data_IF_574165817563
#
_entry.id   IF_574165817563
#
_cell.length_a   1.000
_cell.length_b   1.000
_cell.length_c   1.000
_cell.angle_alpha   90.00
_cell.angle_beta   90.00
_cell.angle_gamma   90.00
#
_symmetry.space_group_name_H-M   'P 1'
#
loop_
_entity.id
_entity.type
_entity.pdbx_description
1 polymer ?
#
# COMPACT_ATOMS: atom_id res chain seq x y z
N UNK A 1 3.03 12.71 -14.11
CA UNK A 1 2.70 11.31 -14.35
C UNK A 1 3.72 10.56 -14.10
N UNK A 2 3.95 9.80 -14.40
CA UNK A 2 4.81 8.20 -14.96
C UNK A 2 3.80 7.91 -16.08
N UNK A 3 3.62 7.75 -16.93
CA UNK A 3 2.91 8.05 -18.20
C UNK A 3 3.41 6.14 -18.70
N UNK A 4 2.95 5.53 -18.74
CA UNK A 4 3.17 4.09 -19.34
C UNK A 4 4.13 3.35 -18.53
N UNK A 5 4.34 3.14 -17.37
CA UNK A 5 4.90 1.84 -16.44
C UNK A 5 5.53 1.03 -17.17
N UNK A 6 4.77 0.20 -17.48
CA UNK A 6 4.32 -1.16 -18.89
C UNK A 6 5.41 -0.94 -19.88
N UNK A 7 5.56 0.11 -20.79
CA UNK A 7 6.23 0.84 -21.99
C UNK A 7 7.91 1.11 -20.95
N UNK A 8 7.79 1.41 -20.02
CA UNK A 8 9.63 1.42 -19.27
C UNK A 8 10.07 0.77 -19.10
N UNK A 9 8.79 -0.97 -18.54
CA UNK A 9 9.22 -1.93 -18.28
C UNK A 9 9.59 -3.04 -19.45
N UNK A 10 8.67 -2.64 -20.59
CA UNK A 10 9.69 -2.85 -21.78
C UNK A 10 10.82 -2.38 -22.10
N UNK A 11 10.93 -1.07 -22.35
CA UNK A 11 12.25 -0.70 -22.88
C UNK A 11 13.26 -0.59 -22.15
N UNK A 12 12.65 -1.16 -20.92
CA UNK A 12 14.06 -1.88 -19.82
C UNK A 12 14.35 -3.34 -20.58
N UNK A 13 14.07 -3.82 -21.28
CA UNK A 13 13.81 -5.56 -21.98
C UNK A 13 13.64 -6.36 -20.75
N UNK A 14 12.65 -6.04 -20.47
CA UNK A 14 11.40 -6.97 -20.17
C UNK A 14 10.41 -7.91 -21.55
N UNK A 15 10.66 -8.64 -21.05
CA UNK A 15 9.18 -9.33 -21.96
C UNK A 15 7.75 -9.10 -21.71
N UNK A 16 7.09 -8.96 -22.85
CA UNK A 16 5.71 -8.86 -22.45
C UNK A 16 5.17 -9.96 -21.64
N UNK A 17 3.79 -9.90 -20.76
CA UNK A 17 3.23 -11.16 -20.36
C UNK A 17 2.63 -12.27 -21.36
N UNK A 18 2.71 -13.37 -21.55
CA UNK A 18 2.76 -14.41 -21.94
C UNK A 18 3.95 -15.09 -22.88
N UNK A 19 4.97 -14.25 -22.66
CA UNK A 19 6.38 -15.10 -23.11
C UNK A 19 6.98 -15.51 -21.81
N UNK A 20 7.95 -16.42 -22.54
CA UNK A 20 9.15 -16.15 -21.59
C UNK A 20 9.97 -15.31 -20.44
N UNK A 21 9.55 -15.62 -19.40
CA UNK A 21 9.74 -14.71 -18.21
C UNK A 21 9.04 -13.33 -18.35
N UNK A 22 8.07 -13.29 -18.90
CA UNK A 22 7.58 -11.63 -19.70
C UNK A 22 6.64 -11.47 -18.33
N UNK A 23 6.14 -10.20 -18.09
CA UNK A 23 6.03 -9.40 -17.27
C UNK A 23 4.66 -8.57 -17.50
N UNK A 24 3.70 -8.50 -16.92
CA UNK A 24 2.26 -7.97 -17.00
C UNK A 24 2.59 -6.79 -16.12
N UNK A 25 2.20 -5.57 -16.12
CA UNK A 25 1.63 -4.56 -15.90
C UNK A 25 0.71 -4.29 -15.45
N UNK A 26 -0.09 -3.95 -14.19
CA UNK A 26 -1.53 -3.57 -13.93
C UNK A 26 -1.44 -1.83 -13.13
N UNK A 27 -1.47 -0.95 -13.59
CA UNK A 27 -1.45 -0.07 -13.09
C UNK A 27 -3.15 0.52 -12.38
N UNK A 28 -2.31 0.99 -11.39
CA UNK A 28 -3.50 1.75 -10.35
C UNK A 28 -3.21 2.59 -9.40
N UNK A 29 -3.23 3.54 -10.45
CA UNK A 29 -3.16 5.05 -9.82
C UNK A 29 -2.09 5.44 -9.22
N UNK A 30 -1.66 5.41 -7.74
CA UNK A 30 -0.60 5.26 -6.64
C UNK A 30 0.76 4.10 -6.81
N UNK A 31 0.00 3.10 -7.10
CA UNK A 31 0.74 1.80 -7.36
C UNK A 31 0.69 1.25 -8.63
N UNK A 32 1.62 0.50 -8.94
CA UNK A 32 1.50 -0.59 -10.11
C UNK A 32 1.94 -2.18 -9.18
N UNK A 33 1.24 -3.19 -10.14
CA UNK A 33 1.15 -4.08 -9.83
C UNK A 33 1.75 -5.11 -10.95
N UNK A 34 2.90 -5.80 -10.48
CA UNK A 34 3.67 -6.65 -11.73
C UNK A 34 3.31 -7.90 -11.01
N UNK A 35 3.29 -9.02 -12.70
CA UNK A 35 3.11 -10.39 -12.74
C UNK A 35 4.05 -11.02 -12.93
N UNK A 36 4.72 -11.80 -12.77
CA UNK A 36 6.08 -12.74 -13.87
C UNK A 36 5.70 -13.98 -13.50
N UNK A 37 5.71 -14.69 -14.38
CA UNK A 37 5.82 -16.08 -14.16
C UNK A 37 5.72 -16.65 -12.95
N UNK A 38 4.67 -17.32 -12.34
CA UNK A 38 4.85 -18.10 -10.97
C UNK A 38 5.92 -18.26 -10.65
N UNK A 39 6.86 -18.00 -9.42
CA UNK A 39 7.93 -18.21 -8.79
C UNK A 39 9.07 -18.19 -9.69
N UNK A 40 8.74 -17.01 -10.67
CA UNK A 40 10.53 -16.95 -11.71
C UNK A 40 10.91 -16.12 -10.81
N UNK A 41 12.04 -16.75 -9.53
CA UNK A 41 12.59 -15.30 -8.87
C UNK A 41 13.39 -14.38 -9.77
N UNK A 42 14.25 -15.40 -10.97
CA UNK A 42 15.10 -14.03 -11.11
C UNK A 42 14.39 -13.20 -12.13
N UNK A 43 13.99 -13.06 -13.04
CA UNK A 43 12.63 -12.29 -13.43
C UNK A 43 12.74 -10.89 -12.49
N UNK A 44 11.64 -11.50 -11.10
CA UNK A 44 11.25 -10.37 -10.64
C UNK A 44 12.02 -10.02 -9.75
N UNK A 45 13.38 -10.53 -9.05
CA UNK A 45 14.28 -9.92 -8.83
C UNK A 45 15.21 -8.82 -9.38
N UNK A 46 15.26 -9.25 -10.94
CA UNK A 46 15.60 -8.11 -12.21
C UNK A 46 14.72 -6.84 -12.08
N UNK A 47 13.64 -7.06 -12.10
CA UNK A 47 12.48 -6.49 -11.97
C UNK A 47 12.82 -5.35 -11.05
N UNK A 48 12.52 -5.58 -9.53
CA UNK A 48 12.68 -5.37 -8.22
C UNK A 48 13.55 -4.26 -8.00
N UNK A 49 15.33 -4.75 -8.89
CA UNK A 49 16.46 -4.05 -8.92
C UNK A 49 16.07 -2.76 -10.09
N UNK A 50 15.46 -2.78 -11.23
CA UNK A 50 15.52 -2.27 -12.03
C UNK A 50 14.47 -0.83 -11.64
N UNK A 51 13.40 -1.58 -10.85
CA UNK A 51 12.09 -0.44 -10.63
C UNK A 51 12.94 0.42 -9.00
N UNK A 52 13.67 0.05 -8.31
CA UNK A 52 14.56 0.77 -7.07
C UNK A 52 15.74 1.42 -7.66
N UNK A 53 15.98 1.28 -8.65
CA UNK A 53 16.66 2.37 -9.61
C UNK A 53 15.99 3.49 -10.04
N UNK A 54 14.95 3.11 -10.22
CA UNK A 54 13.84 4.58 -10.46
C UNK A 54 13.43 5.66 -9.88
N UNK A 55 13.36 7.41 -10.29
CA UNK A 55 13.20 7.96 -9.57
C UNK A 55 11.88 8.53 -8.88
N UNK A 56 11.44 7.64 -9.42
CA UNK A 56 9.46 7.40 -8.91
C UNK A 56 9.46 6.45 -8.29
N UNK A 57 10.15 5.61 -7.49
CA UNK A 57 9.78 4.22 -7.16
C UNK A 57 10.22 4.73 -5.44
N UNK A 58 9.02 4.47 -5.31
CA UNK A 58 8.73 4.66 -3.49
C UNK A 58 9.16 3.03 -3.25
N UNK A 59 7.83 2.88 -2.09
CA UNK A 59 7.69 1.48 -1.58
C UNK A 59 7.89 -0.14 -2.58
N UNK A 60 8.65 -1.17 -2.03
CA UNK A 60 7.87 -2.44 -2.86
C UNK A 60 7.99 -3.69 -1.70
N UNK A 61 7.22 -4.11 -2.47
CA UNK A 61 6.33 -5.63 -1.44
C UNK A 61 6.68 -6.41 -2.48
N UNK A 62 7.23 -8.20 -2.21
CA UNK A 62 7.25 -8.89 -2.84
C UNK A 62 6.05 -10.00 -1.92
N UNK A 63 5.41 -11.09 -2.85
CA UNK A 63 4.60 -12.30 -2.79
C UNK A 63 5.82 -13.30 -2.00
N UNK A 64 4.70 -14.03 -1.19
CA UNK A 64 5.24 -15.20 -0.99
C UNK A 64 6.32 -16.25 -1.45
N UNK A 65 5.48 -16.34 -3.09
CA UNK A 65 6.32 -16.63 -3.86
C UNK A 65 7.73 -16.66 -4.86
N UNK A 66 8.34 -15.43 -4.13
CA UNK A 66 9.06 -14.83 -4.91
C UNK A 66 9.70 -14.14 -3.72
N UNK A 67 9.83 -14.57 -1.95
CA UNK A 67 9.90 -14.10 -1.04
C UNK A 67 11.70 -13.57 -1.33
N UNK A 68 12.25 -12.75 -0.53
CA UNK A 68 13.50 -12.73 0.09
C UNK A 68 14.82 -12.08 -1.09
N UNK A 69 13.84 -10.96 -1.59
CA UNK A 69 14.56 -10.23 -2.94
C UNK A 69 15.30 -9.56 -1.77
N UNK A 70 16.54 -8.69 -2.13
CA UNK A 70 16.87 -7.55 -1.70
C UNK A 70 16.53 -6.13 -1.57
N UNK A 71 16.07 -5.83 -0.07
CA UNK A 71 15.42 -4.34 -0.54
C UNK A 71 13.73 -4.35 -0.31
N UNK A 72 13.28 -5.61 -0.63
CA UNK A 72 11.92 -5.65 -0.56
C UNK A 72 11.45 -5.98 0.76
N UNK A 73 9.68 -5.57 0.80
CA UNK A 73 9.46 -6.37 2.25
C UNK A 73 8.23 -7.04 1.79
N UNK A 74 7.84 -7.76 2.66
CA UNK A 74 6.79 -9.15 2.54
C UNK A 74 5.29 -7.88 1.97
N UNK A 75 4.90 -9.08 1.42
CA UNK A 75 3.18 -8.41 0.70
C UNK A 75 2.28 -9.01 1.63
N UNK A 76 2.59 -9.22 2.37
CA UNK A 76 1.21 -9.76 3.87
C UNK A 76 1.54 -9.02 4.84
N UNK A 77 2.47 -7.92 4.93
CA UNK A 77 2.83 -6.56 5.76
C UNK A 77 1.34 -5.28 5.14
N UNK A 78 1.27 -5.68 4.41
CA UNK A 78 -0.20 -5.34 3.42
C UNK A 78 -1.17 -5.62 3.36
N UNK A 79 -1.53 -6.67 3.86
CA UNK A 79 -2.81 -7.48 3.70
C UNK A 79 -3.01 -7.95 1.87
N UNK A 80 -1.35 -8.10 1.42
CA UNK A 80 -1.40 -8.63 0.08
C UNK A 80 -1.16 -10.00 -0.36
N UNK A 81 -2.12 -10.87 -0.16
CA UNK A 81 -2.07 -12.26 0.09
C UNK A 81 -3.19 -13.05 -1.05
N UNK A 82 -2.86 -14.21 -1.25
CA UNK A 82 -3.68 -15.36 -1.83
C UNK A 82 -3.22 -15.51 -3.15
N UNK A 83 -4.14 -16.48 -4.02
CA UNK A 83 -3.83 -16.90 -5.33
C UNK A 83 -3.19 -15.81 -6.66
N UNK A 84 -4.32 -14.46 -6.47
CA UNK A 84 -4.14 -13.85 -7.30
C UNK A 84 -3.09 -12.67 -7.02
N UNK A 85 -2.50 -12.29 -6.03
CA UNK A 85 -1.23 -11.88 -5.38
C UNK A 85 -0.49 -11.39 -6.70
N UNK A 86 -0.15 -10.18 -7.04
CA UNK A 86 1.17 -9.93 -7.80
C UNK A 86 2.74 -10.30 -7.32
N UNK A 87 3.30 -10.56 -8.25
CA UNK A 87 4.88 -11.55 -7.40
C UNK A 87 5.51 -9.71 -6.89
N UNK A 88 5.23 -8.37 -6.96
CA UNK A 88 5.82 -7.37 -6.90
C UNK A 88 4.73 -6.17 -6.85
N UNK A 89 4.03 -5.62 -5.87
CA UNK A 89 3.95 -4.58 -5.56
C UNK A 89 4.54 -3.52 -5.55
N UNK A 90 4.54 -1.97 -6.16
CA UNK A 90 5.42 -0.97 -5.89
C UNK A 90 4.20 0.32 -6.06
N UNK A 91 4.40 0.94 -5.03
CA UNK A 91 3.95 2.22 -4.38
C UNK A 91 4.72 3.48 -5.23
N UNK A 92 4.10 4.23 -5.73
CA UNK A 92 4.95 5.54 -6.32
C UNK A 92 5.61 6.30 -4.97
N UNK A 93 6.52 6.36 -5.30
CA UNK A 93 7.27 7.61 -4.49
C UNK A 93 6.90 8.77 -4.53
N UNK A 94 6.77 9.24 -2.79
CA UNK A 94 5.90 10.51 -2.56
C UNK A 94 6.58 11.38 -1.70
N UNK A 95 6.47 13.05 -1.21
CA UNK A 95 7.47 13.84 -0.03
C UNK A 95 5.90 14.24 0.08
N UNK A 96 6.28 15.18 1.20
CA UNK A 96 5.43 15.78 1.98
C UNK A 96 5.87 17.55 1.53
N UNK A 97 6.27 17.88 0.61
CA UNK A 97 6.43 19.19 -0.01
C UNK A 97 5.03 19.72 -0.12
N UNK A 98 5.09 21.06 -0.43
CA UNK A 98 3.57 21.67 -0.83
C UNK A 98 3.85 21.62 -2.02
N UNK A 99 2.41 21.42 -3.04
CA UNK A 99 1.97 21.99 -4.42
C UNK A 99 2.04 23.30 -4.94
N UNK A 100 2.14 23.35 -6.11
CA UNK A 100 1.61 24.61 -6.71
C UNK A 100 0.21 24.90 -6.13
N UNK A 101 -0.61 24.38 -5.54
CA UNK A 101 -2.04 24.75 -5.26
C UNK A 101 -1.72 24.87 -3.90
N UNK A 102 -0.83 24.31 -2.44
CA UNK A 102 -0.58 25.17 -1.29
C UNK A 102 -0.95 24.37 -0.67
N UNK A 103 -1.05 22.64 -1.09
CA UNK A 103 -1.46 21.47 -0.58
C UNK A 103 -0.07 20.52 0.26
N UNK A 104 -0.15 20.31 0.82
CA UNK A 104 0.75 19.48 1.52
C UNK A 104 0.48 17.60 0.62
N UNK A 105 1.99 17.57 0.31
CA UNK A 105 2.27 15.80 -0.59
C UNK A 105 1.74 15.82 -1.81
N UNK A 106 3.33 15.83 -2.44
CA UNK A 106 2.96 15.51 -3.62
C UNK A 106 3.35 13.59 -3.68
N UNK A 107 3.23 13.29 -5.02
CA UNK A 107 3.29 11.77 -5.53
C UNK A 107 3.49 11.83 -6.85
N UNK A 108 3.77 10.81 -7.51
CA UNK A 108 4.21 10.13 -8.57
C UNK A 108 2.88 9.69 -8.84
N UNK A 109 1.93 9.12 -10.11
CA UNK A 109 1.24 8.41 -9.98
C UNK A 109 1.02 7.77 -11.55
N UNK A 110 0.32 6.73 -12.29
CA UNK A 110 0.79 6.39 -13.44
C UNK A 110 -0.20 6.94 -14.73
N UNK A 111 -1.16 7.99 -14.00
CA UNK A 111 -2.15 8.59 -15.10
C UNK A 111 -2.89 9.85 -14.28
N UNK A 112 -3.61 10.58 -14.96
CA UNK A 112 -4.26 11.88 -14.59
C UNK A 112 -3.39 13.07 -14.67
N UNK A 113 -4.18 14.44 -14.91
CA UNK A 113 -3.41 15.56 -15.03
C UNK A 113 -2.81 15.89 -13.29
N UNK A 114 -1.93 16.98 -13.24
CA UNK A 114 -1.49 17.39 -11.86
C UNK A 114 -3.23 18.39 -11.42
N UNK A 115 -3.36 17.79 -10.00
CA UNK A 115 -4.64 18.07 -9.62
C UNK A 115 -5.97 17.66 -9.23
N UNK A 116 -5.98 16.14 -10.12
CA UNK A 116 -7.02 15.05 -9.85
C UNK A 116 -6.57 14.28 -9.00
N UNK A 117 -7.70 14.03 -8.23
CA UNK A 117 -7.63 12.94 -7.50
C UNK A 117 -6.89 11.25 -7.78
N UNK A 118 -6.27 11.12 -7.22
CA UNK A 118 -5.99 9.52 -6.99
C UNK A 118 -5.80 8.91 -5.63
N UNK A 119 -5.41 7.46 -5.58
CA UNK A 119 -5.98 6.14 -5.03
C UNK A 119 -4.69 5.58 -4.67
N UNK A 120 -4.20 4.21 -4.62
CA UNK A 120 -3.44 2.68 -4.31
C UNK A 120 -2.33 3.55 -4.01
N UNK A 121 -1.75 4.38 -3.41
CA UNK A 121 -0.27 5.13 -2.67
C UNK A 121 -0.02 4.33 -1.64
N UNK A 122 0.85 4.18 -1.07
CA UNK A 122 1.36 4.32 0.33
C UNK A 122 1.88 5.57 0.91
N UNK A 123 1.57 6.88 0.21
CA UNK A 123 1.37 7.91 0.67
C UNK A 123 0.99 8.23 2.03
N UNK A 124 1.93 8.94 3.66
CA UNK A 124 0.74 9.01 4.24
C UNK A 124 -0.28 10.58 4.00
N UNK A 125 -0.08 10.80 3.18
CA UNK A 125 -1.19 12.08 2.50
C UNK A 125 -2.66 11.62 2.51
N UNK A 126 -2.00 10.39 1.64
CA UNK A 126 -3.68 9.64 1.17
C UNK A 126 -3.92 8.42 2.12
N UNK A 127 -3.24 7.61 2.26
CA UNK A 127 -3.71 6.91 3.39
C UNK A 127 -4.55 7.33 4.71
N UNK A 128 -4.01 8.62 5.31
CA UNK A 128 -4.75 9.78 6.46
C UNK A 128 -5.98 9.94 5.72
N UNK A 129 -6.97 9.13 5.29
CA UNK A 129 -8.33 9.66 5.19
C UNK A 129 -9.30 10.55 6.28
N UNK A 130 -10.19 11.08 6.26
CA UNK A 130 -11.28 11.06 7.10
C UNK A 130 -11.90 10.23 7.46
N UNK A 131 -12.45 9.48 8.93
CA UNK A 131 -13.97 8.84 9.02
C UNK A 131 -14.80 9.64 10.20
N UNK A 132 -15.93 9.98 10.03
CA UNK A 132 -16.80 10.18 10.86
C UNK A 132 -17.71 9.53 10.78
N UNK A 133 -18.50 9.62 12.10
CA UNK A 133 -19.50 8.41 12.64
C UNK A 133 -20.39 9.53 13.45
N UNK A 134 -22.00 9.32 12.89
CA UNK A 134 -22.61 9.86 13.75
C UNK A 134 -24.25 8.95 14.66
N UNK A 135 -24.88 9.02 15.19
CA UNK A 135 -26.22 8.39 15.97
C UNK A 135 -25.82 7.89 17.23
N UNK A 136 -26.67 7.19 18.19
CA UNK A 136 -27.26 6.75 18.94
C UNK A 136 -25.80 5.84 19.85
N UNK A 137 -25.28 4.63 19.07
CA UNK A 137 -24.16 4.32 18.95
C UNK A 137 -22.96 4.53 19.23
N UNK A 138 -22.43 6.44 18.98
CA UNK A 138 -21.19 7.32 18.78
C UNK A 138 -21.36 7.70 20.37
N UNK A 139 -19.81 8.05 20.47
CA UNK A 139 -19.59 9.21 21.44
C UNK A 139 -20.25 10.35 20.65
N UNK A 140 -20.68 10.94 21.76
CA UNK A 140 -20.47 12.79 20.97
C UNK A 140 -19.55 13.49 20.94
N UNK A 141 -19.44 14.42 20.34
CA UNK A 141 -17.72 15.09 20.34
C UNK A 141 -16.64 14.76 20.65
N UNK A 142 -16.56 13.53 20.24
CA UNK A 142 -15.54 12.69 20.51
C UNK A 142 -14.71 12.49 19.43
N UNK A 143 -13.16 12.54 19.90
CA UNK A 143 -12.20 12.51 18.63
C UNK A 143 -11.35 11.22 19.54
N UNK A 144 -10.72 10.65 18.14
CA UNK A 144 -10.35 9.23 18.03
C UNK A 144 -8.98 9.61 17.41
N UNK A 145 -7.60 8.90 18.11
CA UNK A 145 -6.62 9.00 17.45
C UNK A 145 -5.90 7.86 16.97
N UNK A 146 -6.95 7.33 17.06
CA UNK A 146 -6.09 5.64 17.04
C UNK A 146 -6.19 4.93 15.55
N UNK A 147 -5.42 4.41 15.21
CA UNK A 147 -5.22 3.71 13.51
C UNK A 147 -6.45 3.36 13.60
N UNK A 148 -7.50 3.66 12.18
CA UNK A 148 -8.42 2.61 11.76
C UNK A 148 -8.40 2.69 10.70
N UNK A 149 -8.81 1.64 9.50
CA UNK A 149 -9.30 1.40 8.50
C UNK A 149 -10.32 1.02 8.01
N UNK A 150 -10.85 1.00 6.42
CA UNK A 150 -11.88 0.18 5.84
C UNK A 150 -12.62 -0.75 6.76
N UNK A 151 -11.76 -1.80 6.52
CA UNK A 151 -11.97 -3.02 7.32
C UNK A 151 -12.57 -2.99 8.64
N UNK A 152 -12.18 -1.84 9.21
CA UNK A 152 -12.76 -2.15 10.59
C UNK A 152 -13.90 -1.60 10.73
N UNK A 153 -14.41 -1.10 9.90
CA UNK A 153 -15.86 -0.69 9.86
C UNK A 153 -17.38 -1.88 9.49
N UNK A 154 -16.86 -2.78 9.03
CA UNK A 154 -17.81 -3.86 9.08
C UNK A 154 -18.25 -4.64 10.56
N UNK A 155 -16.83 -5.60 11.00
CA UNK A 155 -17.23 -5.43 12.37
C UNK A 155 -17.29 -4.18 13.47
N UNK A 156 -17.10 -3.15 13.22
CA UNK A 156 -17.55 -2.19 14.31
C UNK A 156 -19.52 -2.48 13.75
N UNK A 157 -19.93 -1.91 12.49
CA UNK A 157 -21.27 -2.34 12.21
C UNK A 157 -21.80 -3.88 12.60
N UNK A 158 -21.64 -5.07 12.55
CA UNK A 158 -21.81 -6.09 13.19
C UNK A 158 -22.30 -6.10 14.67
N UNK A 159 -20.76 -5.62 15.59
CA UNK A 159 -21.12 -5.06 16.82
C UNK A 159 -22.21 -4.19 17.30
N UNK A 160 -22.51 -3.35 16.30
CA UNK A 160 -23.45 -2.35 17.00
C UNK A 160 -24.79 -3.26 17.02
N UNK A 161 -24.95 -3.47 15.20
CA UNK A 161 -25.92 -4.43 15.39
C UNK A 161 -26.42 -5.79 16.52
N UNK A 162 -25.74 -6.52 16.82
CA UNK A 162 -25.58 -7.46 17.63
C UNK A 162 -25.60 -8.80 16.99
N UNK A 163 -24.93 -8.83 16.17
CA UNK A 163 -24.96 -9.76 14.80
C UNK A 163 -23.21 -10.16 15.36
N UNK A 164 -23.17 -11.90 15.19
CA UNK A 164 -22.01 -12.51 15.12
C UNK A 164 -21.03 -12.24 13.55
N UNK A 165 -19.42 -12.53 13.58
CA UNK A 165 -19.06 -12.78 12.53
C UNK A 165 -17.98 -11.80 12.48
N UNK A 166 -18.03 -10.51 13.02
CA UNK A 166 -17.22 -9.55 13.46
C UNK A 166 -15.28 -9.77 14.00
N UNK A 167 -15.69 -11.37 14.81
CA UNK A 167 -14.29 -11.56 15.14
C UNK A 167 -13.55 -12.92 14.34
N UNK A 168 -14.47 -13.21 12.71
CA UNK A 168 -13.44 -13.87 11.91
C UNK A 168 -13.16 -12.65 10.89
N UNK A 169 -13.34 -11.61 10.93
CA UNK A 169 -13.09 -10.46 10.08
C UNK A 169 -11.44 -10.16 10.07
N UNK A 170 -10.39 -9.29 9.20
CA UNK A 170 -9.25 -8.56 9.55
C UNK A 170 -9.11 -7.30 10.34
N UNK A 171 -10.57 -6.92 9.96
CA UNK A 171 -10.60 -5.93 11.02
C UNK A 171 -10.79 -5.78 12.29
N UNK A 172 -10.72 -5.03 13.17
CA UNK A 172 -11.43 -4.82 14.79
C UNK A 172 -12.48 -3.70 14.94
N UNK A 173 -12.84 -4.06 15.60
CA UNK A 173 -14.26 -3.09 16.46
C UNK A 173 -13.55 -2.11 16.62
N UNK A 174 -14.01 -0.85 16.41
CA UNK A 174 -13.39 0.69 16.71
C UNK A 174 -14.32 1.02 17.96
N UNK A 175 -14.32 0.10 19.34
CA UNK A 175 -14.79 0.53 20.25
C UNK A 175 -14.11 2.09 20.94
N UNK A 176 -13.33 2.56 20.71
CA UNK A 176 -12.85 3.89 21.03
C UNK A 176 -14.29 4.67 20.78
N UNK A 177 -14.94 4.51 19.40
CA UNK A 177 -15.52 5.69 19.24
C UNK A 177 -17.36 5.69 19.26
N UNK A 178 -17.14 3.99 20.02
CA UNK A 178 -18.61 3.52 20.65
C UNK A 178 -19.07 4.06 21.97
N UNK A 179 -20.01 4.75 22.31
CA UNK A 179 -20.55 4.98 23.44
C UNK A 179 -20.33 4.38 24.56
N UNK A 180 -21.14 2.44 24.89
CA UNK A 180 -20.66 1.85 25.98
C UNK A 180 -18.99 1.23 26.39
N UNK A 181 -18.00 1.57 25.37
CA UNK A 181 -17.11 0.75 25.27
C UNK A 181 -15.70 1.56 25.50
N UNK A 182 -14.80 1.13 26.18
CA UNK A 182 -13.64 2.14 26.20
C UNK A 182 -13.02 2.87 25.61
N UNK A 183 -12.52 4.17 25.94
CA UNK A 183 -11.70 5.32 25.16
C UNK A 183 -10.70 5.06 24.67
N UNK A 184 -9.88 3.91 25.49
CA UNK A 184 -8.19 3.81 25.40
C UNK A 184 -8.44 2.70 24.91
N UNK A 185 -8.18 1.96 23.66
CA UNK A 185 -7.59 0.47 23.45
C UNK A 185 -6.23 0.95 22.69
N UNK A 186 -5.25 -0.27 24.04
CA UNK A 186 -3.98 -0.37 23.04
C UNK A 186 -3.97 -0.27 21.73
N UNK A 187 -2.72 0.45 21.36
CA UNK A 187 -2.02 -0.30 20.19
C UNK A 187 -0.38 -0.13 19.86
N UNK A 188 -0.23 -0.85 19.07
CA UNK A 188 1.51 -1.13 18.83
C UNK A 188 1.94 -0.12 17.47
N UNK A 189 2.89 -0.05 16.86
CA UNK A 189 3.47 0.16 16.47
C UNK A 189 4.41 -0.47 15.76
N UNK A 190 4.58 -0.98 14.58
CA UNK A 190 5.46 -2.15 13.81
C UNK A 190 6.43 -1.16 12.85
N UNK A 191 7.74 -0.80 13.36
CA UNK A 191 8.25 -0.26 11.91
C UNK A 191 9.03 -1.71 11.27
N UNK A 192 9.16 -1.96 9.93
CA UNK A 192 9.76 -2.76 8.93
C UNK A 192 10.62 -2.13 7.83
N UNK A 193 11.97 -2.33 7.80
CA UNK A 193 12.67 -1.29 6.76
C UNK A 193 13.33 -2.74 6.05
N UNK A 194 13.16 -2.30 4.72
CA UNK A 194 14.51 -2.80 3.54
C UNK A 194 15.51 -2.18 3.02
N UNK A 195 16.62 -2.41 2.75
CA UNK A 195 17.65 -1.50 1.93
C UNK A 195 18.49 -2.73 1.07
N UNK A 196 18.72 -1.82 0.11
CA UNK A 196 19.64 -2.72 -1.16
C UNK A 196 20.65 -1.92 -1.55
N UNK A 197 21.81 -2.45 -1.60
CA UNK A 197 22.79 -1.31 -2.61
C UNK A 197 22.53 -1.69 -3.74
N UNK A 198 22.48 -0.68 -4.33
CA UNK A 198 22.68 -0.38 -6.40
C UNK A 198 23.49 -0.27 -6.69
N UNK A 199 25.20 0.12 -6.07
CA UNK A 199 26.22 0.59 -6.44
C UNK A 199 26.35 1.95 -6.60
N UNK A 200 25.90 2.74 -7.53
CA UNK A 200 25.76 4.60 -7.24
C UNK A 200 25.00 5.05 -6.26
N UNK A 201 23.98 4.22 -5.25
CA UNK A 201 23.36 5.03 -4.45
C UNK A 201 22.23 3.53 -3.52
N UNK A 202 22.52 3.60 -2.22
CA UNK A 202 21.15 2.91 -1.39
C UNK A 202 19.86 3.43 -1.92
N UNK A 203 18.98 2.13 -1.92
CA UNK A 203 17.71 1.82 -2.32
C UNK A 203 17.41 1.74 -0.58
N UNK A 204 16.33 2.37 0.07
CA UNK A 204 15.76 2.13 1.34
C UNK A 204 14.81 2.46 1.37
N UNK A 205 13.73 1.25 1.93
CA UNK A 205 11.76 1.78 2.44
C UNK A 205 11.92 1.55 3.98
N UNK A 206 10.72 1.87 4.40
CA UNK A 206 10.23 1.73 5.22
C UNK A 206 9.00 1.65 5.93
N UNK A 207 8.36 0.40 5.89
CA UNK A 207 6.39 0.78 6.60
C UNK A 207 6.39 0.77 7.68
N UNK A 208 5.60 1.88 8.48
CA UNK A 208 4.80 1.52 9.36
C UNK A 208 3.41 0.81 9.66
N UNK A 209 3.12 0.11 10.41
CA UNK A 209 1.87 -0.73 10.99
C UNK A 209 1.52 -0.29 11.97
N UNK A 210 0.97 -0.38 12.09
CA UNK A 210 -0.45 -0.03 13.29
C UNK A 210 -1.27 -0.94 13.80
#
# INVERSE_FOLDING_TARGET
GVAGVEALVHEAGFASGGEEGGVVVAQNGGAALFYTPLGDYDTAERLATWLMAQPWCGTITASAAVAGIPGTLPASLVGNEGSRVPELTMSFRWDSNTNDAGYAGTAYSTHGEPGTGQHGSMSKHEMNNILFAQGPSFKANHRVDTPSGNYDLTPTILKMLGLPGGESMDGRVLEEGLWDCPTDVGWVIELHDAERNLGNRPYRQRIKIS
#
